data_IF_417667178072
#
_entry.id   IF_417667178072
#
_cell.length_a   1.000
_cell.length_b   1.000
_cell.length_c   1.000
_cell.angle_alpha   90.00
_cell.angle_beta   90.00
_cell.angle_gamma   90.00
#
_symmetry.space_group_name_H-M   'P 1'
#
loop_
_entity.id
_entity.type
_entity.pdbx_description
1 polymer ?
#
# COMPACT_ATOMS: atom_id res chain seq x y z
N UNK A 1 -9.95 0.14 -16.46
CA UNK A 1 -9.64 1.40 -15.35
C UNK A 1 -10.20 0.96 -13.93
N UNK A 2 -9.69 -0.67 -12.96
CA UNK A 2 -10.37 -1.06 -11.51
C UNK A 2 -9.25 -1.30 -10.85
N UNK A 3 -7.95 -1.19 -11.39
CA UNK A 3 -6.84 -2.53 -10.50
C UNK A 3 -6.29 -1.87 -9.23
N UNK A 4 -6.05 -0.92 -9.11
CA UNK A 4 -5.86 -0.40 -7.89
C UNK A 4 -7.04 0.28 -6.55
N UNK A 5 -7.02 0.87 -6.86
CA UNK A 5 -8.81 1.35 -6.35
C UNK A 5 -9.33 -0.16 -5.55
N UNK A 6 -9.49 -1.15 -6.63
CA UNK A 6 -9.62 -2.25 -5.53
C UNK A 6 -9.51 -2.71 -4.34
N UNK A 7 -7.51 -2.75 -4.87
CA UNK A 7 -6.70 -3.20 -3.65
C UNK A 7 -6.73 -2.21 -2.47
N UNK A 8 -6.99 -0.72 -2.89
CA UNK A 8 -6.86 0.05 -1.90
C UNK A 8 -7.87 -0.27 -1.07
N UNK A 9 -9.10 0.03 -1.36
CA UNK A 9 -10.44 -0.76 -0.96
C UNK A 9 -10.42 -1.97 0.20
N UNK A 10 -9.56 -2.81 -0.45
CA UNK A 10 -9.80 -4.39 0.22
C UNK A 10 -8.59 -3.94 1.37
N UNK A 11 -7.79 -3.41 1.51
CA UNK A 11 -6.87 -2.92 2.03
C UNK A 11 -7.87 -1.85 3.41
N UNK A 12 -7.99 -0.53 2.91
CA UNK A 12 -8.74 -0.28 3.82
C UNK A 12 -9.89 -0.76 4.49
N UNK A 13 -10.49 -1.54 4.57
CA UNK A 13 -12.14 -3.03 4.94
C UNK A 13 -11.40 -3.53 6.31
N UNK A 14 -10.11 -4.05 5.24
CA UNK A 14 -9.46 -4.90 6.81
C UNK A 14 -9.06 -4.21 8.21
N UNK A 15 -8.44 -3.30 7.43
CA UNK A 15 -8.78 -2.29 8.96
C UNK A 15 -9.72 -1.86 9.72
N UNK A 16 -10.48 -1.68 8.71
CA UNK A 16 -11.44 -1.66 9.82
C UNK A 16 -12.21 -2.92 10.34
N UNK A 17 -11.87 -3.73 9.94
CA UNK A 17 -12.47 -5.33 10.46
C UNK A 17 -11.36 -5.51 11.34
N UNK A 18 -10.53 -5.11 12.07
CA UNK A 18 -9.53 -5.17 13.14
C UNK A 18 -8.61 -6.01 13.29
N UNK A 19 -8.24 -6.64 11.79
CA UNK A 19 -7.16 -7.51 11.39
C UNK A 19 -5.75 -6.44 11.29
N UNK A 20 -5.52 -5.22 12.21
CA UNK A 20 -4.12 -4.81 12.32
C UNK A 20 -3.08 -5.47 12.12
N UNK A 21 -2.66 -6.58 12.59
CA UNK A 21 -1.43 -7.08 12.51
C UNK A 21 -1.28 -7.45 11.00
N UNK A 22 -2.37 -7.92 9.90
CA UNK A 22 -2.65 -8.62 9.22
C UNK A 22 -2.41 -7.51 8.05
N UNK A 23 -3.19 -6.02 8.18
CA UNK A 23 -3.44 -5.17 7.54
C UNK A 23 -2.13 -4.31 7.49
N UNK A 24 -0.87 -4.08 8.83
CA UNK A 24 0.53 -4.15 8.67
C UNK A 24 1.07 -4.72 7.41
N UNK A 25 1.36 -5.70 7.65
CA UNK A 25 1.73 -6.68 6.57
C UNK A 25 1.54 -6.61 5.09
N UNK A 26 0.11 -6.73 5.03
CA UNK A 26 -0.52 -5.69 3.49
C UNK A 26 -0.08 -4.66 3.48
N UNK A 27 0.07 -3.99 3.81
CA UNK A 27 0.28 -2.31 3.73
C UNK A 27 1.96 -2.24 3.40
N UNK A 28 2.71 -2.91 3.82
CA UNK A 28 3.87 -2.84 3.60
C UNK A 28 3.95 -3.99 2.44
N UNK A 29 3.72 -4.62 2.21
CA UNK A 29 3.85 -5.15 0.62
C UNK A 29 2.78 -4.59 -0.53
N UNK A 30 2.03 -4.01 -0.17
CA UNK A 30 1.04 -3.34 -0.95
C UNK A 30 2.19 -1.72 -1.47
N UNK A 31 2.99 -1.49 -1.01
CA UNK A 31 4.01 -0.41 -0.93
C UNK A 31 4.73 -0.72 -1.75
N UNK A 32 5.64 -1.97 -1.58
CA UNK A 32 6.54 -2.56 -1.92
C UNK A 32 5.86 -2.89 -3.67
N UNK A 33 4.89 -3.42 -4.03
CA UNK A 33 4.72 -3.61 -5.11
C UNK A 33 4.23 -1.99 -6.40
N UNK A 34 3.45 -1.17 -5.30
CA UNK A 34 2.99 0.46 -5.99
C UNK A 34 4.62 0.98 -6.05
N UNK A 35 5.67 0.12 -5.39
CA UNK A 35 7.04 1.48 -6.15
C UNK A 35 7.66 0.85 -7.00
N UNK A 36 7.68 -0.77 -6.78
CA UNK A 36 8.11 -1.52 -7.71
C UNK A 36 7.54 -1.31 -9.52
N UNK A 37 6.07 -1.16 -8.92
CA UNK A 37 5.65 -0.85 -10.98
C UNK A 37 6.23 1.02 -11.27
N UNK A 38 5.77 1.67 -10.48
CA UNK A 38 6.43 3.09 -10.41
C UNK A 38 7.68 3.02 -11.36
N UNK A 39 8.82 2.03 -10.25
CA UNK A 39 10.22 2.33 -10.83
C UNK A 39 10.77 1.07 -11.99
N UNK A 40 10.52 0.32 -11.47
CA UNK A 40 11.10 -0.91 -12.69
C UNK A 40 10.06 -1.13 -13.40
N UNK A 41 8.65 -1.74 -13.09
CA UNK A 41 8.26 -1.93 -14.24
C UNK A 41 7.90 -1.40 -15.76
N UNK A 42 8.85 -0.05 -15.57
CA UNK A 42 8.51 0.95 -16.66
C UNK A 42 10.04 0.58 -17.09
N UNK A 43 11.32 0.33 -16.68
CA UNK A 43 12.67 0.20 -17.23
C UNK A 43 12.36 -1.33 -17.67
N UNK A 44 11.48 -2.48 -17.01
CA UNK A 44 11.19 -3.80 -17.46
C UNK A 44 10.85 -3.71 -19.13
N UNK A 45 11.45 -4.74 -20.12
CA UNK A 45 11.11 -4.60 -21.55
C UNK A 45 10.82 -5.79 -21.49
N UNK A 46 9.17 -5.08 -21.31
CA UNK A 46 8.21 -5.86 -21.80
C UNK A 46 8.08 -6.11 -23.01
N UNK A 47 6.86 -6.75 -23.44
CA UNK A 47 6.18 -6.43 -24.60
C UNK A 47 4.58 -7.12 -24.95
N UNK A 48 3.95 -6.12 -24.82
CA UNK A 48 4.01 -4.46 -25.04
C UNK A 48 4.89 -3.84 -24.18
N UNK A 49 5.46 -2.89 -24.18
CA UNK A 49 6.17 -2.19 -23.42
C UNK A 49 5.11 -1.57 -22.17
N UNK A 50 5.45 -1.38 -20.98
CA UNK A 50 4.45 -1.23 -20.09
C UNK A 50 4.51 0.55 -19.48
N UNK A 51 3.66 0.80 -20.07
CA UNK A 51 2.86 2.72 -20.12
C UNK A 51 2.39 3.11 -18.91
N UNK A 52 3.02 3.89 -18.05
CA UNK A 52 2.02 4.60 -17.26
C UNK A 52 2.16 6.21 -17.24
N UNK A 53 0.83 6.17 -17.18
CA UNK A 53 -0.18 7.74 -17.69
C UNK A 53 0.52 8.51 -16.42
N UNK A 54 0.75 9.76 -16.68
CA UNK A 54 1.44 10.92 -15.53
C UNK A 54 0.40 10.65 -14.45
N UNK A 55 -0.94 10.64 -14.65
CA UNK A 55 -2.15 10.43 -14.26
C UNK A 55 -2.47 9.40 -13.21
N UNK A 56 -1.83 8.13 -13.78
CA UNK A 56 -1.67 7.23 -13.24
C UNK A 56 -0.42 6.66 -12.19
N UNK A 57 0.31 7.52 -12.44
CA UNK A 57 2.00 7.46 -11.75
C UNK A 57 1.12 8.77 -10.06
N UNK A 58 0.72 9.79 -10.40
CA UNK A 58 0.40 10.54 -9.36
C UNK A 58 -0.82 10.04 -8.23
N UNK A 59 -1.51 8.94 -8.99
CA UNK A 59 -2.15 8.39 -7.92
C UNK A 59 -1.64 7.29 -7.64
N UNK A 60 -0.66 6.77 -7.86
CA UNK A 60 0.21 5.75 -6.98
C UNK A 60 1.07 6.36 -6.37
N UNK A 61 1.61 7.28 -6.68
CA UNK A 61 2.49 8.54 -5.31
C UNK A 61 1.62 8.86 -4.30
N UNK A 62 0.36 9.71 -4.39
CA UNK A 62 -0.82 9.23 -3.76
C UNK A 62 -0.99 8.29 -2.36
N UNK A 63 -1.43 7.12 -3.34
CA UNK A 63 -1.67 6.04 -2.76
C UNK A 63 -0.66 5.33 -1.91
N UNK A 64 0.78 5.60 -2.24
CA UNK A 64 1.92 5.32 -1.32
C UNK A 64 1.82 6.19 -0.02
N UNK A 65 1.72 7.55 -0.12
CA UNK A 65 1.96 8.51 1.07
C UNK A 65 0.56 7.77 1.91
N UNK A 66 -0.84 8.15 1.55
CA UNK A 66 -1.90 7.12 2.42
C UNK A 66 -1.49 6.07 2.79
N UNK A 67 -0.71 4.78 2.41
CA UNK A 67 -0.66 3.89 2.77
C UNK A 67 0.26 3.36 3.91
N UNK A 68 1.11 4.46 3.86
CA UNK A 68 2.81 4.79 5.14
C UNK A 68 1.94 5.68 5.82
N UNK A 69 0.93 6.76 5.98
CA UNK A 69 0.45 7.08 7.01
C UNK A 69 -0.29 6.06 7.54
N UNK A 70 -1.15 5.13 6.95
CA UNK A 70 -1.72 4.35 7.96
C UNK A 70 -0.60 3.18 8.34
N UNK A 71 -0.25 2.76 7.60
CA UNK A 71 0.97 1.84 8.59
C UNK A 71 1.93 2.68 9.74
N UNK A 72 1.99 4.07 9.69
CA UNK A 72 2.39 4.38 10.68
C UNK A 72 1.99 4.60 11.98
N UNK A 73 0.54 4.85 11.18
CA UNK A 73 -0.51 4.61 12.46
C UNK A 73 -0.85 3.47 13.46
N UNK A 74 -1.01 1.88 12.76
CA UNK A 74 -1.33 1.40 12.65
C UNK A 74 0.08 0.46 13.66
N UNK A 75 1.04 0.77 13.35
CA UNK A 75 2.42 0.25 14.55
C UNK A 75 2.21 1.20 15.56
N UNK A 76 2.19 2.70 15.80
CA UNK A 76 1.92 3.28 16.75
C UNK A 76 0.68 2.41 17.93
N UNK A 77 -0.03 2.42 17.15
CA UNK A 77 -1.18 1.46 18.04
C UNK A 77 -1.03 -0.22 19.01
N UNK A 78 -0.10 -0.68 17.76
CA UNK A 78 0.11 -1.94 17.80
C UNK A 78 1.17 -1.79 18.90
N UNK A 79 2.15 -0.45 19.70
CA UNK A 79 3.39 -0.46 20.45
C UNK A 79 2.33 -0.10 21.81
N UNK A 80 1.42 0.33 21.99
CA UNK A 80 0.76 0.95 23.03
C UNK A 80 -0.08 -0.34 23.85
N UNK A 81 -0.36 -1.60 23.15
CA UNK A 81 -0.99 -2.52 23.49
C UNK A 81 -0.01 -3.70 24.04
N UNK A 82 1.06 -3.45 23.72
CA UNK A 82 2.78 -4.27 24.63
C UNK A 82 2.79 -3.23 26.02
N UNK A 83 2.94 -2.39 25.87
CA UNK A 83 3.00 -1.70 27.07
C UNK A 83 2.04 -1.87 27.87
N UNK A 84 0.48 -2.35 28.16
CA UNK A 84 0.14 -2.02 29.43
C UNK A 84 0.04 -4.09 29.53
N UNK A 85 0.72 -4.61 29.03
CA UNK A 85 1.16 -5.73 29.95
C UNK A 85 1.99 -6.67 30.07
N UNK A 86 2.90 -5.52 30.74
CA UNK A 86 3.94 -5.47 31.42
C UNK A 86 3.86 -5.05 32.66
#
# INVERSE_FOLDING_TARGET
>A
MFSFDFIYIILQTKELLGCQSRSIALYSKAIILLTFILQEATALPLNPLFSLSPFNQQRIHRYIANLRSHLCSAQLSGQQQRSIKN
#
